data_IF_094688832143
#
_entry.id   IF_094688832143
#
_cell.length_a   1.000
_cell.length_b   1.000
_cell.length_c   1.000
_cell.angle_alpha   90.00
_cell.angle_beta   90.00
_cell.angle_gamma   90.00
#
_symmetry.space_group_name_H-M   'P 1'
#
loop_
_entity.id
_entity.type
_entity.pdbx_description
1 polymer ?
2 non-polymer ?
3 non-polymer ?
4 water ?
#
# COMPACT_ATOMS: atom_id res chain seq x y z
N UNK A 1 -10.26 25.66 1.35
CA UNK A 1 -10.24 24.27 0.92
C UNK A 1 -8.98 23.96 0.06
N UNK A 2 -8.33 22.85 0.38
CA UNK A 2 -7.09 22.40 -0.28
C UNK A 2 -7.27 20.92 -0.60
N UNK A 3 -7.24 20.55 -1.89
CA UNK A 3 -7.21 19.15 -2.33
C UNK A 3 -6.19 18.32 -1.54
N UNK A 4 -6.59 17.11 -1.17
CA UNK A 4 -5.75 16.26 -0.32
C UNK A 4 -5.18 15.06 -1.03
N UNK A 5 -3.96 14.72 -0.66
CA UNK A 5 -3.33 13.48 -1.11
C UNK A 5 -3.64 12.44 -0.05
N UNK A 6 -4.43 11.45 -0.40
CA UNK A 6 -4.82 10.40 0.52
C UNK A 6 -4.06 9.11 0.22
N UNK A 7 -3.12 9.15 -0.71
CA UNK A 7 -2.49 7.97 -1.23
C UNK A 7 -1.28 7.55 -0.39
N UNK A 8 -1.61 7.03 0.80
CA UNK A 8 -0.63 6.53 1.80
C UNK A 8 -0.97 5.07 2.06
N UNK A 9 0.05 4.28 2.38
CA UNK A 9 -0.18 2.96 2.96
C UNK A 9 0.77 2.72 4.13
N UNK A 10 0.40 1.76 4.98
CA UNK A 10 1.17 1.44 6.18
C UNK A 10 1.66 0.00 6.07
N UNK A 11 2.86 -0.18 6.61
CA UNK A 11 3.47 -1.49 6.74
C UNK A 11 3.91 -1.70 8.19
N UNK A 12 3.03 -2.27 9.04
CA UNK A 12 3.35 -2.55 10.45
C UNK A 12 4.37 -3.70 10.65
N UNK A 13 5.34 -3.50 11.53
CA UNK A 13 6.17 -4.61 12.03
C UNK A 13 5.32 -5.45 13.00
N UNK A 14 5.89 -6.55 13.52
CA UNK A 14 5.21 -7.35 14.52
C UNK A 14 4.87 -6.50 15.76
N UNK A 15 3.77 -6.84 16.42
CA UNK A 15 3.35 -6.25 17.68
C UNK A 15 3.39 -4.75 17.53
N UNK A 16 2.77 -4.26 16.45
CA UNK A 16 2.78 -2.86 16.12
C UNK A 16 1.40 -2.32 15.78
N UNK A 17 0.37 -3.17 15.78
CA UNK A 17 -0.97 -2.71 15.42
C UNK A 17 -1.54 -1.65 16.35
N UNK A 18 -1.10 -1.68 17.61
CA UNK A 18 -1.64 -0.77 18.65
C UNK A 18 -1.19 0.70 18.52
N UNK A 19 -0.36 1.00 17.53
CA UNK A 19 0.11 2.38 17.27
C UNK A 19 -0.26 2.82 15.84
N UNK A 20 -1.01 2.02 15.07
CA UNK A 20 -1.32 2.38 13.66
C UNK A 20 -2.41 3.46 13.51
N UNK A 21 -2.16 4.55 12.69
CA UNK A 21 -3.25 5.49 12.44
C UNK A 21 -4.37 4.83 11.59
N UNK A 22 -5.52 5.45 11.57
CA UNK A 22 -6.61 4.98 10.73
C UNK A 22 -6.73 5.79 9.44
N UNK A 23 -6.29 7.05 9.47
CA UNK A 23 -6.37 7.93 8.30
C UNK A 23 -5.10 8.76 8.21
N UNK A 24 -4.56 8.87 7.00
CA UNK A 24 -3.38 9.70 6.80
C UNK A 24 -3.61 10.46 5.49
N UNK A 25 -3.37 11.76 5.50
CA UNK A 25 -3.40 12.56 4.28
C UNK A 25 -2.47 13.75 4.41
N UNK A 26 -2.12 14.37 3.27
CA UNK A 26 -1.42 15.60 3.27
C UNK A 26 -2.16 16.66 2.43
N UNK A 27 -2.00 17.93 2.77
CA UNK A 27 -2.44 19.00 1.90
C UNK A 27 -1.31 19.79 1.22
N UNK A 28 -0.17 19.13 0.96
CA UNK A 28 0.94 19.79 0.26
C UNK A 28 1.90 20.55 1.14
N UNK A 29 1.43 20.96 2.32
CA UNK A 29 2.27 21.59 3.35
C UNK A 29 2.39 20.69 4.56
N UNK A 30 1.26 20.29 5.12
CA UNK A 30 1.24 19.45 6.28
C UNK A 30 0.76 18.03 5.99
N UNK A 31 1.28 17.08 6.76
CA UNK A 31 0.84 15.68 6.75
C UNK A 31 0.03 15.46 8.04
N UNK A 32 -1.16 14.86 7.94
CA UNK A 32 -2.06 14.71 9.07
C UNK A 32 -2.23 13.23 9.35
N UNK A 33 -2.02 12.86 10.61
CA UNK A 33 -2.12 11.46 11.05
C UNK A 33 -3.24 11.38 12.07
N UNK A 34 -4.28 10.63 11.69
CA UNK A 34 -5.44 10.44 12.57
C UNK A 34 -5.48 9.05 13.18
N UNK A 35 -5.61 9.05 14.49
CA UNK A 35 -5.55 7.86 15.30
C UNK A 35 -6.86 7.62 16.01
N UNK A 36 -7.27 6.36 16.11
CA UNK A 36 -8.46 6.06 16.91
C UNK A 36 -8.09 6.32 18.38
N UNK A 37 -9.07 6.76 19.16
CA UNK A 37 -8.89 7.04 20.57
C UNK A 37 -8.25 5.88 21.33
N UNK A 38 -8.57 4.65 20.91
CA UNK A 38 -8.04 3.42 21.52
C UNK A 38 -6.57 3.15 21.20
N UNK A 39 -6.03 3.78 20.17
CA UNK A 39 -4.67 3.54 19.72
C UNK A 39 -3.71 4.33 20.59
N UNK A 40 -2.58 3.69 20.92
CA UNK A 40 -1.50 4.32 21.65
C UNK A 40 -0.76 5.27 20.70
N UNK A 41 -0.24 6.38 21.22
CA UNK A 41 0.37 7.42 20.40
C UNK A 41 1.86 7.19 20.12
N UNK A 42 2.24 6.88 18.87
CA UNK A 42 3.67 6.78 18.55
C UNK A 42 4.37 8.11 18.32
N UNK A 43 5.70 8.08 18.36
CA UNK A 43 6.42 9.23 17.80
C UNK A 43 6.49 9.14 16.29
N UNK A 44 6.53 10.28 15.63
CA UNK A 44 6.59 10.33 14.19
C UNK A 44 7.93 10.87 13.67
N UNK A 45 8.64 10.05 12.89
CA UNK A 45 9.89 10.40 12.31
C UNK A 45 9.83 10.28 10.81
N UNK A 46 10.65 11.05 10.12
CA UNK A 46 10.79 11.01 8.66
C UNK A 46 12.08 10.31 8.26
N UNK A 47 12.01 9.52 7.20
CA UNK A 47 13.22 8.96 6.57
C UNK A 47 13.88 9.97 5.64
N UNK A 48 15.15 10.24 5.91
CA UNK A 48 15.99 11.14 5.09
C UNK A 48 16.56 10.43 3.85
N UNK A 49 17.04 11.17 2.81
CA UNK A 49 17.64 10.52 1.61
C UNK A 49 18.81 9.58 1.92
N UNK A 50 19.59 9.87 2.97
CA UNK A 50 20.70 9.02 3.42
C UNK A 50 20.27 7.67 4.02
N UNK A 51 18.96 7.49 4.20
CA UNK A 51 18.39 6.31 4.84
C UNK A 51 18.18 6.47 6.34
N UNK A 52 18.69 7.57 6.89
CA UNK A 52 18.63 7.86 8.32
C UNK A 52 17.40 8.67 8.67
N UNK A 53 17.09 8.62 9.96
CA UNK A 53 15.86 9.19 10.48
C UNK A 53 16.03 10.62 10.95
N UNK A 54 14.95 11.37 10.90
CA UNK A 54 14.87 12.68 11.55
C UNK A 54 13.60 12.81 12.34
N UNK A 55 13.66 13.61 13.40
CA UNK A 55 12.45 14.07 14.07
C UNK A 55 11.60 14.92 13.13
N UNK A 56 10.31 15.00 13.43
CA UNK A 56 9.43 15.93 12.78
C UNK A 56 8.91 16.95 13.75
N UNK A 57 8.36 18.00 13.16
CA UNK A 57 7.70 19.06 13.90
C UNK A 57 6.23 18.64 13.82
N UNK A 58 5.84 17.88 14.86
CA UNK A 58 4.52 17.21 14.98
C UNK A 58 3.88 17.71 16.26
N UNK A 59 2.55 17.77 16.26
CA UNK A 59 1.79 18.16 17.46
C UNK A 59 0.33 17.85 17.24
N UNK A 60 -0.35 17.57 18.33
CA UNK A 60 -1.79 17.34 18.33
C UNK A 60 -2.48 18.61 17.87
N UNK A 61 -3.52 18.43 17.06
CA UNK A 61 -4.37 19.51 16.63
C UNK A 61 -5.73 19.30 17.30
N UNK A 62 -5.96 20.00 18.46
CA UNK A 62 -7.19 19.83 19.24
C UNK A 62 -8.47 20.15 18.47
N UNK A 63 -8.36 21.06 17.51
CA UNK A 63 -9.50 21.49 16.71
C UNK A 63 -10.08 20.41 15.80
N UNK A 64 -9.20 19.57 15.24
CA UNK A 64 -9.59 18.57 14.24
C UNK A 64 -10.31 17.39 14.88
N UNK A 65 -11.52 17.15 14.38
CA UNK A 65 -12.37 16.03 14.85
C UNK A 65 -12.76 15.03 13.76
N UNK A 66 -12.17 15.18 12.55
CA UNK A 66 -12.54 14.38 11.36
C UNK A 66 -12.51 12.90 11.72
N UNK A 67 -13.57 12.19 11.30
CA UNK A 67 -13.74 10.76 11.55
C UNK A 67 -13.68 10.26 13.01
N UNK A 68 -13.88 11.16 13.98
CA UNK A 68 -13.81 10.83 15.41
C UNK A 68 -12.42 10.50 15.91
N UNK A 69 -11.39 10.93 15.16
CA UNK A 69 -9.99 10.62 15.44
C UNK A 69 -9.23 11.76 16.14
N UNK A 70 -8.16 11.33 16.79
CA UNK A 70 -7.11 12.15 17.39
C UNK A 70 -6.06 12.48 16.30
N UNK A 71 -5.94 13.77 15.96
CA UNK A 71 -5.15 14.21 14.81
C UNK A 71 -3.87 14.91 15.16
N UNK A 72 -2.83 14.54 14.46
CA UNK A 72 -1.53 15.16 14.61
C UNK A 72 -1.13 15.82 13.34
N UNK A 73 -0.66 17.05 13.42
CA UNK A 73 -0.20 17.77 12.25
C UNK A 73 1.33 17.76 12.22
N UNK A 74 1.88 17.34 11.07
CA UNK A 74 3.34 17.28 10.87
C UNK A 74 3.68 18.37 9.82
N UNK A 75 4.61 19.26 10.15
CA UNK A 75 4.89 20.45 9.30
C UNK A 75 5.84 20.11 8.15
N UNK A 76 5.58 19.00 7.47
CA UNK A 76 6.47 18.43 6.45
C UNK A 76 5.73 17.50 5.48
N UNK A 77 6.24 17.37 4.26
CA UNK A 77 5.78 16.42 3.26
C UNK A 77 6.98 15.54 3.01
N UNK A 78 6.75 14.22 3.04
CA UNK A 78 7.81 13.24 2.85
C UNK A 78 7.33 11.99 2.12
N UNK A 79 8.29 11.20 1.61
CA UNK A 79 7.94 9.92 1.00
C UNK A 79 7.78 8.78 1.99
N UNK A 80 8.49 8.82 3.11
CA UNK A 80 8.47 7.72 4.07
C UNK A 80 8.55 8.27 5.49
N UNK A 81 7.66 7.76 6.36
CA UNK A 81 7.65 8.04 7.80
C UNK A 81 7.82 6.75 8.57
N UNK A 82 8.42 6.87 9.73
CA UNK A 82 8.45 5.81 10.70
C UNK A 82 7.75 6.23 11.97
N UNK A 83 6.74 5.46 12.36
CA UNK A 83 5.99 5.67 13.60
C UNK A 83 6.51 4.64 14.62
N UNK A 84 7.04 5.14 15.75
CA UNK A 84 7.77 4.32 16.72
C UNK A 84 7.21 4.51 18.14
N UNK A 85 6.98 3.43 18.85
CA UNK A 85 6.72 3.46 20.30
C UNK A 85 7.35 2.22 20.90
N UNK A 86 8.49 2.45 21.52
CA UNK A 86 9.33 1.38 22.05
C UNK A 86 9.72 0.37 20.96
N UNK A 87 9.28 -0.90 21.07
CA UNK A 87 9.61 -1.90 20.01
C UNK A 87 8.69 -1.90 18.80
N UNK A 88 7.57 -1.16 18.90
CA UNK A 88 6.55 -1.07 17.88
C UNK A 88 7.03 -0.13 16.76
N UNK A 89 6.85 -0.54 15.51
CA UNK A 89 7.26 0.27 14.37
C UNK A 89 6.25 0.09 13.25
N UNK A 90 5.81 1.20 12.67
CA UNK A 90 4.97 1.17 11.48
C UNK A 90 5.67 2.05 10.44
N UNK A 91 5.93 1.52 9.25
CA UNK A 91 6.43 2.34 8.20
C UNK A 91 5.27 2.89 7.36
N UNK A 92 5.23 4.22 7.17
CA UNK A 92 4.19 4.84 6.35
C UNK A 92 4.81 5.28 5.00
N UNK A 93 4.20 4.90 3.87
CA UNK A 93 4.66 5.25 2.55
C UNK A 93 3.70 6.20 1.89
N UNK A 94 4.23 7.36 1.49
CA UNK A 94 3.52 8.32 0.69
C UNK A 94 3.69 8.00 -0.82
N UNK A 95 2.71 7.25 -1.34
CA UNK A 95 2.76 6.86 -2.74
C UNK A 95 2.49 8.03 -3.65
N UNK A 96 1.80 9.04 -3.11
CA UNK A 96 1.52 10.28 -3.80
C UNK A 96 2.59 11.35 -3.72
N UNK A 97 3.78 11.02 -3.20
CA UNK A 97 4.90 11.97 -3.06
C UNK A 97 5.43 12.48 -4.40
N UNK A 98 5.57 13.81 -4.50
CA UNK A 98 6.04 14.48 -5.72
C UNK A 98 4.96 14.68 -6.77
N UNK A 99 3.75 14.25 -6.42
CA UNK A 99 2.60 14.26 -7.31
C UNK A 99 1.64 15.40 -6.93
N UNK A 100 0.85 15.84 -7.89
CA UNK A 100 -0.20 16.82 -7.61
C UNK A 100 -1.42 16.15 -6.99
N UNK A 101 -2.00 16.79 -5.95
CA UNK A 101 -3.27 16.40 -5.35
C UNK A 101 -4.47 16.93 -6.15
N UNK A 102 -4.54 16.53 -7.41
CA UNK A 102 -5.78 16.44 -8.19
C UNK A 102 -6.32 15.00 -8.16
N UNK A 103 -5.42 14.03 -8.24
CA UNK A 103 -5.84 12.62 -8.33
C UNK A 103 -5.36 11.80 -7.11
N UNK B 1 -15.81 -9.02 -25.73
CA UNK B 1 -15.52 -7.91 -24.83
C UNK B 1 -16.25 -8.01 -23.48
N UNK B 2 -15.46 -7.95 -22.39
CA UNK B 2 -15.98 -7.86 -21.02
C UNK B 2 -15.43 -6.60 -20.36
N UNK B 3 -16.30 -5.82 -19.68
CA UNK B 3 -15.85 -4.64 -18.91
C UNK B 3 -14.88 -5.04 -17.82
N UNK B 4 -13.78 -4.31 -17.67
CA UNK B 4 -12.74 -4.74 -16.72
C UNK B 4 -12.70 -3.87 -15.48
N UNK B 5 -12.40 -4.50 -14.36
CA UNK B 5 -12.20 -3.78 -13.09
C UNK B 5 -10.67 -3.53 -13.03
N UNK B 6 -10.25 -2.29 -13.21
CA UNK B 6 -8.84 -1.92 -13.04
C UNK B 6 -8.55 -1.34 -11.66
N UNK B 7 -9.52 -1.38 -10.75
CA UNK B 7 -9.40 -0.68 -9.45
C UNK B 7 -8.55 -1.48 -8.41
N UNK B 8 -7.27 -1.59 -8.75
CA UNK B 8 -6.27 -2.28 -7.93
C UNK B 8 -5.21 -1.31 -7.39
N UNK B 9 -4.71 -1.61 -6.20
CA UNK B 9 -3.71 -0.81 -5.54
C UNK B 9 -2.59 -1.69 -5.00
N UNK B 10 -1.34 -1.30 -5.17
CA UNK B 10 -0.25 -2.09 -4.65
C UNK B 10 0.50 -1.41 -3.52
N UNK B 11 0.75 -2.20 -2.50
CA UNK B 11 1.50 -1.79 -1.32
C UNK B 11 2.75 -2.68 -1.18
N UNK B 12 3.90 -2.31 -1.79
CA UNK B 12 5.17 -3.07 -1.63
C UNK B 12 5.83 -2.90 -0.27
N UNK B 13 6.32 -4.01 0.25
CA UNK B 13 7.18 -4.00 1.42
C UNK B 13 8.55 -3.48 1.02
N UNK B 14 9.44 -3.33 2.00
CA UNK B 14 10.81 -2.95 1.71
C UNK B 14 11.44 -3.95 0.75
N UNK B 15 12.37 -3.45 -0.08
CA UNK B 15 13.14 -4.28 -1.00
C UNK B 15 12.21 -5.21 -1.83
N UNK B 16 11.14 -4.62 -2.38
CA UNK B 16 10.13 -5.38 -3.10
C UNK B 16 9.73 -4.79 -4.45
N UNK B 17 10.37 -3.71 -4.91
CA UNK B 17 10.00 -3.06 -6.17
C UNK B 17 10.21 -3.97 -7.39
N UNK B 18 11.10 -4.93 -7.25
CA UNK B 18 11.59 -5.69 -8.40
C UNK B 18 10.64 -6.81 -8.81
N UNK B 19 9.58 -6.99 -8.03
CA UNK B 19 8.55 -7.99 -8.33
C UNK B 19 7.14 -7.38 -8.52
N UNK B 20 7.12 -6.06 -8.67
CA UNK B 20 5.85 -5.33 -8.75
C UNK B 20 5.27 -5.47 -10.17
N UNK B 21 4.00 -5.92 -10.31
CA UNK B 21 3.38 -5.80 -11.64
C UNK B 21 3.19 -4.33 -12.03
N UNK B 22 3.07 -4.12 -13.32
CA UNK B 22 2.78 -2.83 -13.89
C UNK B 22 1.26 -2.57 -14.14
N UNK B 23 0.45 -3.61 -14.31
CA UNK B 23 -0.96 -3.48 -14.61
C UNK B 23 -1.67 -4.65 -13.97
N UNK B 24 -2.84 -4.39 -13.37
CA UNK B 24 -3.64 -5.45 -12.75
C UNK B 24 -5.10 -5.12 -13.08
N UNK B 25 -5.85 -6.12 -13.52
CA UNK B 25 -7.30 -5.98 -13.67
C UNK B 25 -7.95 -7.32 -13.55
N UNK B 26 -9.30 -7.32 -13.44
CA UNK B 26 -10.03 -8.56 -13.49
C UNK B 26 -11.22 -8.35 -14.48
N UNK B 27 -11.80 -9.45 -14.93
CA UNK B 27 -12.98 -9.41 -15.78
C UNK B 27 -14.19 -10.11 -15.13
N UNK B 28 -14.17 -10.26 -13.80
CA UNK B 28 -15.26 -10.94 -13.07
C UNK B 28 -15.07 -12.43 -12.87
N UNK B 29 -14.23 -13.05 -13.70
CA UNK B 29 -13.83 -14.45 -13.51
C UNK B 29 -12.37 -14.56 -13.11
N UNK B 30 -11.49 -13.97 -13.94
CA UNK B 30 -10.07 -14.04 -13.78
C UNK B 30 -9.42 -12.71 -13.44
N UNK B 31 -8.30 -12.78 -12.72
CA UNK B 31 -7.49 -11.63 -12.36
C UNK B 31 -6.20 -11.79 -13.15
N UNK B 32 -5.85 -10.71 -13.86
CA UNK B 32 -4.71 -10.63 -14.77
C UNK B 32 -3.68 -9.72 -14.14
N UNK B 33 -2.43 -10.20 -14.06
CA UNK B 33 -1.28 -9.49 -13.50
C UNK B 33 -0.29 -9.35 -14.63
N UNK B 34 -0.01 -8.11 -15.02
CA UNK B 34 0.94 -7.85 -16.09
C UNK B 34 2.26 -7.26 -15.57
N UNK B 35 3.36 -7.86 -16.00
CA UNK B 35 4.70 -7.56 -15.47
C UNK B 35 5.58 -7.07 -16.60
N UNK B 36 6.32 -5.99 -16.32
CA UNK B 36 7.36 -5.54 -17.24
C UNK B 36 8.37 -6.67 -17.41
N UNK B 37 8.94 -6.79 -18.60
CA UNK B 37 9.91 -7.87 -18.81
C UNK B 37 11.15 -7.82 -17.89
N UNK B 38 11.52 -6.64 -17.45
CA UNK B 38 12.62 -6.46 -16.48
C UNK B 38 12.29 -6.94 -15.05
N UNK B 39 11.01 -7.11 -14.75
CA UNK B 39 10.53 -7.46 -13.42
C UNK B 39 10.72 -8.97 -13.21
N UNK B 40 11.19 -9.31 -12.01
CA UNK B 40 11.33 -10.67 -11.53
C UNK B 40 9.94 -11.24 -11.25
N UNK B 41 9.73 -12.52 -11.53
CA UNK B 41 8.41 -13.12 -11.36
C UNK B 41 8.11 -13.63 -9.93
N UNK B 42 7.10 -13.02 -9.25
CA UNK B 42 6.80 -13.61 -7.94
C UNK B 42 5.72 -14.71 -7.97
N UNK B 43 5.57 -15.42 -6.85
CA UNK B 43 4.40 -16.27 -6.68
C UNK B 43 3.22 -15.43 -6.24
N UNK B 44 2.03 -15.88 -6.57
CA UNK B 44 0.82 -15.10 -6.36
C UNK B 44 -0.08 -15.91 -5.40
N UNK B 45 -0.35 -15.34 -4.22
CA UNK B 45 -1.21 -15.99 -3.24
C UNK B 45 -2.43 -15.14 -2.95
N UNK B 46 -3.51 -15.77 -2.56
CA UNK B 46 -4.75 -15.08 -2.17
C UNK B 46 -4.90 -15.03 -0.67
N UNK B 47 -5.41 -13.91 -0.16
CA UNK B 47 -5.71 -13.83 1.26
C UNK B 47 -7.14 -14.29 1.42
N UNK B 48 -7.32 -15.23 2.33
CA UNK B 48 -8.68 -15.67 2.69
C UNK B 48 -9.24 -14.79 3.81
N UNK B 49 -10.58 -14.65 3.89
CA UNK B 49 -11.30 -13.92 4.95
C UNK B 49 -10.65 -13.91 6.36
N UNK B 50 -10.17 -15.06 6.84
CA UNK B 50 -9.48 -15.14 8.14
C UNK B 50 -8.11 -14.44 8.18
N UNK B 51 -7.36 -14.55 7.08
CA UNK B 51 -6.07 -13.84 6.93
C UNK B 51 -4.88 -14.72 6.60
N UNK B 52 -5.09 -16.03 6.61
CA UNK B 52 -4.08 -16.97 6.12
C UNK B 52 -4.12 -17.00 4.58
N UNK B 53 -2.99 -17.39 3.99
CA UNK B 53 -2.80 -17.38 2.55
C UNK B 53 -3.24 -18.69 1.90
N UNK B 54 -3.63 -18.60 0.64
CA UNK B 54 -3.85 -19.78 -0.17
C UNK B 54 -3.16 -19.64 -1.50
N UNK B 55 -2.66 -20.75 -2.00
CA UNK B 55 -2.16 -20.80 -3.35
C UNK B 55 -3.24 -20.43 -4.34
N UNK B 56 -2.86 -19.84 -5.47
CA UNK B 56 -3.81 -19.64 -6.58
C UNK B 56 -3.48 -20.51 -7.79
N UNK B 57 -4.46 -20.59 -8.70
CA UNK B 57 -4.33 -21.31 -9.95
C UNK B 57 -3.92 -20.24 -10.96
N UNK B 58 -2.59 -20.11 -11.10
CA UNK B 58 -1.96 -19.01 -11.87
C UNK B 58 -0.98 -19.54 -12.88
N UNK B 59 -1.04 -19.01 -14.10
CA UNK B 59 -0.10 -19.39 -15.12
C UNK B 59 0.03 -18.23 -16.09
N UNK B 60 1.20 -18.18 -16.71
CA UNK B 60 1.51 -17.23 -17.79
C UNK B 60 0.44 -17.36 -18.88
N UNK B 61 0.07 -16.23 -19.47
CA UNK B 61 -0.79 -16.21 -20.65
C UNK B 61 0.01 -15.55 -21.78
N UNK B 62 0.80 -16.33 -22.55
CA UNK B 62 1.64 -15.75 -23.60
C UNK B 62 0.87 -15.33 -24.86
N UNK B 63 -0.43 -15.61 -24.91
CA UNK B 63 -1.34 -15.03 -25.91
C UNK B 63 -1.46 -13.51 -25.71
N UNK B 64 -1.48 -13.08 -24.43
CA UNK B 64 -1.70 -11.68 -24.07
C UNK B 64 -0.40 -10.90 -24.15
N UNK B 65 -0.41 -9.83 -24.94
CA UNK B 65 0.74 -8.92 -25.15
C UNK B 65 0.42 -7.49 -24.73
N UNK B 66 -0.78 -7.30 -24.15
CA UNK B 66 -1.29 -5.99 -23.71
C UNK B 66 -0.19 -5.18 -22.99
N UNK B 67 0.04 -3.94 -23.43
CA UNK B 67 1.02 -3.01 -22.85
C UNK B 67 2.49 -3.49 -22.90
N UNK B 68 2.76 -4.47 -23.76
CA UNK B 68 4.08 -5.12 -23.89
C UNK B 68 4.50 -6.00 -22.72
N UNK B 69 3.53 -6.32 -21.85
CA UNK B 69 3.83 -6.99 -20.59
C UNK B 69 3.74 -8.50 -20.68
N UNK B 70 4.33 -9.13 -19.67
CA UNK B 70 4.28 -10.56 -19.41
C UNK B 70 3.07 -10.73 -18.49
N UNK B 71 2.06 -11.42 -18.99
CA UNK B 71 0.79 -11.58 -18.28
C UNK B 71 0.59 -12.92 -17.58
N UNK B 72 0.10 -12.87 -16.35
CA UNK B 72 -0.37 -14.06 -15.66
C UNK B 72 -1.88 -14.04 -15.42
N UNK B 73 -2.56 -15.15 -15.73
CA UNK B 73 -4.00 -15.23 -15.49
C UNK B 73 -4.23 -16.06 -14.24
N UNK B 74 -4.93 -15.48 -13.27
CA UNK B 74 -5.25 -16.16 -12.02
C UNK B 74 -6.74 -16.48 -12.08
N UNK B 75 -7.10 -17.74 -11.85
CA UNK B 75 -8.47 -18.22 -11.95
C UNK B 75 -9.23 -17.96 -10.64
N UNK B 76 -9.33 -16.70 -10.24
CA UNK B 76 -9.94 -16.28 -8.96
C UNK B 76 -10.18 -14.79 -8.94
N UNK B 77 -11.19 -14.37 -8.18
CA UNK B 77 -11.48 -12.98 -7.85
C UNK B 77 -11.37 -12.89 -6.35
N UNK B 78 -10.59 -11.92 -5.85
CA UNK B 78 -10.43 -11.72 -4.42
C UNK B 78 -10.27 -10.27 -4.05
N UNK B 79 -10.38 -9.99 -2.75
CA UNK B 79 -10.16 -8.65 -2.22
C UNK B 79 -8.67 -8.35 -2.04
N UNK B 80 -7.87 -9.39 -1.74
CA UNK B 80 -6.47 -9.16 -1.42
C UNK B 80 -5.58 -10.28 -1.92
N UNK B 81 -4.43 -9.93 -2.48
CA UNK B 81 -3.42 -10.90 -2.90
C UNK B 81 -2.07 -10.52 -2.27
N UNK B 82 -1.18 -11.51 -2.19
CA UNK B 82 0.18 -11.34 -1.73
C UNK B 82 1.09 -11.89 -2.79
N UNK B 83 1.95 -11.03 -3.35
CA UNK B 83 2.93 -11.46 -4.31
C UNK B 83 4.29 -11.55 -3.59
N UNK B 84 4.92 -12.74 -3.65
CA UNK B 84 6.06 -13.06 -2.83
C UNK B 84 7.16 -13.72 -3.68
N UNK B 85 8.37 -13.25 -3.48
CA UNK B 85 9.62 -13.88 -3.98
C UNK B 85 10.64 -13.73 -2.87
N UNK B 86 10.98 -14.84 -2.21
CA UNK B 86 11.92 -14.78 -1.07
C UNK B 86 11.51 -13.75 -0.04
N UNK B 87 12.38 -12.79 0.31
CA UNK B 87 11.95 -11.73 1.28
C UNK B 87 11.07 -10.62 0.70
N UNK B 88 10.90 -10.58 -0.61
CA UNK B 88 10.12 -9.53 -1.26
C UNK B 88 8.64 -9.83 -1.19
N UNK B 89 7.84 -8.79 -0.91
CA UNK B 89 6.39 -8.98 -0.78
C UNK B 89 5.67 -7.73 -1.22
N UNK B 90 4.61 -7.92 -2.02
CA UNK B 90 3.72 -6.84 -2.43
C UNK B 90 2.30 -7.25 -2.08
N UNK B 91 1.59 -6.43 -1.30
CA UNK B 91 0.17 -6.61 -1.13
C UNK B 91 -0.58 -5.94 -2.25
N UNK B 92 -1.52 -6.69 -2.84
CA UNK B 92 -2.38 -6.13 -3.86
C UNK B 92 -3.83 -6.06 -3.29
N UNK B 93 -4.44 -4.87 -3.30
CA UNK B 93 -5.79 -4.75 -2.82
C UNK B 93 -6.70 -4.48 -4.00
N UNK B 94 -7.77 -5.26 -4.07
CA UNK B 94 -8.83 -5.07 -5.04
C UNK B 94 -9.92 -4.19 -4.41
N UNK B 95 -9.86 -2.89 -4.74
CA UNK B 95 -10.79 -1.90 -4.18
C UNK B 95 -12.13 -2.06 -4.86
N UNK B 96 -12.13 -2.71 -6.01
CA UNK B 96 -13.32 -2.90 -6.83
C UNK B 96 -14.04 -4.21 -6.57
N UNK B 97 -13.59 -4.96 -5.56
CA UNK B 97 -14.17 -6.24 -5.17
C UNK B 97 -15.67 -6.21 -4.83
N UNK B 98 -16.43 -7.16 -5.38
CA UNK B 98 -17.86 -7.30 -5.13
C UNK B 98 -18.72 -6.23 -5.80
N UNK B 99 -18.09 -5.38 -6.60
CA UNK B 99 -18.78 -4.27 -7.23
C UNK B 99 -18.71 -4.42 -8.75
N UNK B 100 -19.87 -4.73 -9.35
CA UNK B 100 -19.97 -4.89 -10.82
C UNK B 100 -19.51 -3.58 -11.47
N UNK B 101 -18.39 -3.63 -12.24
CA UNK B 101 -17.84 -2.37 -12.74
C UNK B 101 -18.68 -1.79 -13.87
N UNK B 102 -18.98 -0.50 -13.78
CA UNK B 102 -19.68 0.20 -14.84
C UNK B 102 -18.64 0.87 -15.72
N UNK B 103 -17.74 1.64 -15.09
CA UNK B 103 -16.56 2.23 -15.70
C UNK B 103 -15.55 1.11 -16.07
#
# INVERSE_FOLDING_TARGET
PVPRNYNYYQAPEKRSKHIMPSEIFDDGTFTYFGFKNITLQPAIFVVQPDGKLSMTDAAIDPNMTNSGLRWYRVNEIAEKFKLIKDKALVTVINKGYGKNPLT
PVPRNYNYYQAPEKRSKHIMPSEIFDDGTFTYFGFKNITLQPAIFVVQPDGKLSMTDAAIDPNMTNSGLRWYRVNEIAEKFKLIKDKALVTVINKGYGKNPLT
#
